data_IF_850469505614
#
_entry.id   IF_850469505614
#
_cell.length_a   1.000
_cell.length_b   1.000
_cell.length_c   1.000
_cell.angle_alpha   90.00
_cell.angle_beta   90.00
_cell.angle_gamma   90.00
#
_symmetry.space_group_name_H-M   'P 1'
#
loop_
_entity.id
_entity.type
_entity.pdbx_description
1 polymer ?
#
# COMPACT_ATOMS: atom_id res chain seq x y z
N UNK A 1 -51.78 24.25 -29.35
CA UNK A 1 -51.97 23.88 -28.01
C UNK A 1 -50.51 22.69 -28.29
N UNK A 2 -49.63 23.10 -27.54
CA UNK A 2 -48.13 22.38 -27.28
C UNK A 2 -48.87 20.71 -26.75
N UNK A 3 -47.95 19.81 -27.19
CA UNK A 3 -48.06 18.62 -27.02
C UNK A 3 -46.50 18.22 -27.19
N UNK A 4 -45.63 17.97 -25.96
CA UNK A 4 -44.83 17.05 -25.81
C UNK A 4 -44.87 16.28 -24.71
N UNK A 5 -43.61 15.84 -24.27
CA UNK A 5 -43.34 14.69 -23.35
C UNK A 5 -43.74 13.27 -23.96
N UNK A 6 -43.37 11.90 -23.74
CA UNK A 6 -41.95 12.04 -23.05
C UNK A 6 -41.52 10.14 -23.65
N UNK A 7 -40.46 10.49 -24.12
CA UNK A 7 -39.71 8.81 -24.50
C UNK A 7 -39.12 8.42 -23.51
N UNK A 8 -39.76 7.68 -22.74
CA UNK A 8 -38.89 6.55 -21.26
C UNK A 8 -38.05 6.19 -22.63
N UNK A 9 -36.61 5.95 -22.24
CA UNK A 9 -35.56 5.61 -22.57
C UNK A 9 -35.22 4.44 -21.10
N UNK A 10 -35.90 3.23 -20.73
CA UNK A 10 -35.48 2.50 -19.91
C UNK A 10 -33.67 1.94 -20.20
N UNK A 11 -32.72 2.65 -19.75
CA UNK A 11 -30.88 1.97 -19.72
C UNK A 11 -31.04 0.11 -18.84
N UNK A 12 -31.13 -0.54 -19.10
CA UNK A 12 -31.06 -1.72 -18.65
C UNK A 12 -29.61 -1.74 -18.18
N UNK A 13 -29.11 -1.55 -17.09
CA UNK A 13 -27.83 -2.08 -16.41
C UNK A 13 -27.59 -2.98 -16.57
N UNK A 14 -27.21 -4.02 -17.55
CA UNK A 14 -26.62 -5.34 -17.47
C UNK A 14 -25.19 -5.77 -16.82
N UNK A 15 -25.75 -5.96 -15.13
CA UNK A 15 -24.77 -6.17 -14.46
C UNK A 15 -23.81 -7.55 -14.77
N UNK A 16 -22.56 -7.53 -15.29
CA UNK A 16 -21.97 -8.74 -15.63
C UNK A 16 -21.52 -9.51 -14.41
N UNK A 17 -22.25 -10.33 -13.81
CA UNK A 17 -21.93 -11.34 -13.04
C UNK A 17 -21.38 -12.44 -13.74
N UNK A 18 -20.00 -12.55 -14.09
CA UNK A 18 -19.20 -13.33 -14.84
C UNK A 18 -19.04 -14.86 -13.73
N UNK A 19 -19.91 -16.05 -13.73
CA UNK A 19 -19.49 -16.88 -13.08
C UNK A 19 -18.45 -17.65 -13.17
N UNK A 20 -17.26 -17.28 -11.65
CA UNK A 20 -15.99 -17.75 -12.00
C UNK A 20 -16.11 -19.42 -11.81
N UNK A 21 -16.75 -20.18 -12.69
CA UNK A 21 -16.03 -21.86 -13.19
C UNK A 21 -14.57 -21.92 -12.39
N UNK A 22 -14.07 -22.54 -11.54
CA UNK A 22 -12.76 -23.16 -10.97
C UNK A 22 -11.14 -22.57 -12.46
N UNK A 23 -10.79 -21.85 -12.50
CA UNK A 23 -10.06 -21.27 -13.47
C UNK A 23 -8.86 -22.32 -12.78
N UNK A 24 -8.38 -23.05 -13.38
CA UNK A 24 -6.80 -23.56 -13.54
C UNK A 24 -5.57 -22.76 -13.40
N UNK A 25 -5.34 -22.82 -12.28
CA UNK A 25 -3.88 -21.69 -11.92
C UNK A 25 -3.10 -22.41 -12.91
N UNK A 26 -2.59 -21.30 -13.99
CA UNK A 26 -1.39 -21.60 -14.84
C UNK A 26 0.28 -21.29 -13.88
N UNK A 27 0.54 -22.69 -13.46
CA UNK A 27 2.34 -21.86 -13.06
C UNK A 27 3.22 -21.08 -13.65
N UNK A 28 3.65 -20.48 -13.12
CA UNK A 28 4.55 -19.58 -12.99
C UNK A 28 5.33 -20.02 -13.74
N UNK A 29 6.41 -20.06 -15.25
CA UNK A 29 7.16 -20.58 -15.70
C UNK A 29 8.70 -19.92 -14.71
N UNK A 30 9.84 -21.03 -14.52
CA UNK A 30 11.17 -20.33 -14.02
C UNK A 30 11.67 -18.93 -15.24
N UNK A 31 11.72 -18.04 -14.35
CA UNK A 31 12.67 -16.82 -14.72
C UNK A 31 14.47 -17.18 -15.00
N UNK A 32 14.67 -17.83 -16.39
CA UNK A 32 15.90 -18.04 -17.00
C UNK A 32 16.83 -16.75 -17.09
N UNK A 33 18.07 -16.79 -17.40
CA UNK A 33 19.21 -15.17 -17.78
C UNK A 33 18.45 -15.15 -18.94
N UNK A 34 18.23 -16.58 -20.13
CA UNK A 34 17.83 -15.87 -21.16
C UNK A 34 16.23 -14.99 -20.92
N UNK A 35 15.27 -15.48 -20.23
CA UNK A 35 14.16 -15.30 -20.09
C UNK A 35 13.76 -13.32 -19.40
N UNK A 36 14.96 -13.29 -18.23
CA UNK A 36 15.20 -12.30 -18.37
C UNK A 36 16.00 -10.99 -18.67
N UNK A 37 16.83 -11.15 -20.25
CA UNK A 37 17.22 -10.50 -20.89
C UNK A 37 16.36 -10.11 -21.97
N UNK A 38 15.83 -10.94 -22.72
CA UNK A 38 14.72 -11.07 -23.88
C UNK A 38 13.42 -11.06 -23.55
N UNK A 39 12.69 -11.45 -22.92
CA UNK A 39 11.38 -11.74 -23.02
C UNK A 39 10.48 -11.21 -21.45
N UNK A 40 11.00 -10.98 -20.83
CA UNK A 40 10.62 -10.29 -19.21
C UNK A 40 11.44 -8.68 -18.66
N UNK A 41 11.25 -7.94 -19.87
CA UNK A 41 11.70 -6.33 -19.87
C UNK A 41 10.73 -5.34 -19.03
N UNK A 42 11.22 -4.33 -19.01
CA UNK A 42 10.74 -3.29 -18.30
C UNK A 42 9.76 -2.66 -19.40
N UNK A 43 9.21 -1.99 -19.52
CA UNK A 43 8.21 -1.38 -18.26
C UNK A 43 7.50 -2.76 -18.13
N UNK A 44 7.03 -3.47 -18.54
CA UNK A 44 5.89 -4.16 -18.66
C UNK A 44 6.42 -5.64 -17.34
N UNK A 45 7.37 -6.03 -17.67
CA UNK A 45 8.13 -7.46 -16.56
C UNK A 45 9.32 -7.17 -16.16
N UNK A 46 9.48 -7.88 -15.06
CA UNK A 46 10.87 -7.51 -14.11
C UNK A 46 10.91 -8.80 -13.48
N UNK A 47 11.94 -9.80 -13.45
CA UNK A 47 11.68 -11.21 -12.64
C UNK A 47 12.44 -11.00 -11.27
N UNK A 48 11.90 -11.39 -10.00
CA UNK A 48 12.23 -11.19 -8.53
C UNK A 48 13.85 -11.47 -8.85
N UNK A 49 14.84 -10.25 -8.26
CA UNK A 49 15.91 -10.62 -8.22
C UNK A 49 16.41 -9.02 -7.32
N UNK A 50 17.84 -9.37 -6.73
CA UNK A 50 18.41 -7.85 -6.27
C UNK A 50 19.42 -7.62 -7.03
N UNK A 51 19.39 -7.74 -8.68
CA UNK A 51 19.85 -6.94 -9.43
C UNK A 51 19.08 -4.90 -9.74
N UNK A 52 19.52 -4.16 -10.12
CA UNK A 52 19.43 -2.82 -10.01
C UNK A 52 18.59 -2.42 -11.25
N UNK A 53 17.02 -2.41 -11.02
CA UNK A 53 16.08 -1.85 -12.17
C UNK A 53 16.70 -0.83 -13.55
N UNK A 54 16.80 -1.51 -15.13
CA UNK A 54 17.74 -0.45 -16.14
C UNK A 54 19.46 -0.90 -15.90
N UNK A 55 19.75 -1.67 -14.68
CA UNK A 55 21.48 -2.27 -14.79
C UNK A 55 22.04 -0.49 -14.59
N UNK A 56 21.54 0.08 -13.70
CA UNK A 56 22.42 1.15 -13.26
C UNK A 56 23.30 0.96 -12.51
N UNK A 57 24.22 2.06 -12.47
CA UNK A 57 25.33 1.90 -11.14
C UNK A 57 24.72 2.29 -10.04
N UNK A 58 25.13 1.89 -8.91
CA UNK A 58 24.46 2.14 -7.77
C UNK A 58 24.89 3.79 -7.17
N UNK A 59 25.57 4.00 -7.65
CA UNK A 59 25.65 5.76 -6.83
C UNK A 59 24.68 6.48 -8.59
N UNK A 60 23.98 6.10 -9.66
CA UNK A 60 22.95 6.64 -9.83
C UNK A 60 21.50 6.51 -9.83
N UNK A 61 21.72 5.18 -8.78
CA UNK A 61 20.32 5.04 -8.08
C UNK A 61 19.48 6.20 -6.92
N UNK A 62 18.46 6.09 -7.11
CA UNK A 62 18.01 7.09 -6.17
C UNK A 62 17.79 6.62 -4.88
N UNK A 63 18.02 6.67 -3.77
CA UNK A 63 17.64 5.88 -2.77
C UNK A 63 16.12 5.64 -2.48
N UNK A 64 15.46 5.02 -2.52
CA UNK A 64 14.09 4.95 -2.20
C UNK A 64 13.46 4.67 -0.98
N UNK A 65 12.87 5.21 -0.44
CA UNK A 65 12.13 5.11 1.28
C UNK A 65 10.34 4.93 1.03
N UNK A 66 9.79 3.90 1.59
CA UNK A 66 8.63 3.74 1.94
C UNK A 66 8.08 4.48 3.15
N UNK A 67 7.48 5.30 3.30
CA UNK A 67 6.84 5.06 5.14
C UNK A 67 5.17 4.83 4.47
N UNK A 68 4.46 4.16 5.33
CA UNK A 68 3.13 3.02 5.37
C UNK A 68 2.69 3.11 6.53
N UNK A 69 1.35 3.46 6.62
CA UNK A 69 0.52 3.31 7.75
C UNK A 69 -0.43 2.97 7.48
N UNK A 70 -0.90 1.25 8.35
CA UNK A 70 -1.87 0.32 7.99
C UNK A 70 -3.25 0.82 8.67
N UNK A 71 -4.21 0.32 8.72
CA UNK A 71 -5.78 0.30 9.06
C UNK A 71 -6.35 1.98 8.96
N UNK A 72 -7.04 2.07 9.77
CA UNK A 72 -8.02 2.89 10.00
C UNK A 72 -7.00 4.65 9.93
N UNK A 73 -7.64 5.55 8.90
CA UNK A 73 -7.51 6.48 9.21
C UNK A 73 -8.89 7.37 9.98
N UNK A 74 -8.33 8.31 11.04
CA UNK A 74 -9.46 8.81 11.94
C UNK A 74 -8.87 9.96 12.58
N UNK A 75 -9.98 10.66 13.43
CA UNK A 75 -9.39 11.55 14.01
C UNK A 75 -8.16 11.85 15.14
N UNK A 76 -8.17 10.38 15.49
CA UNK A 76 -6.93 9.79 16.42
C UNK A 76 -6.03 10.14 15.66
N UNK A 77 -5.46 9.95 14.84
CA UNK A 77 -4.06 9.75 13.99
C UNK A 77 -3.72 11.01 12.83
N UNK A 78 -4.56 11.54 12.52
CA UNK A 78 -4.69 12.46 11.55
C UNK A 78 -3.90 13.83 11.91
N UNK A 79 -3.83 14.39 13.09
CA UNK A 79 -2.92 15.00 13.69
C UNK A 79 -1.67 15.09 13.60
N UNK A 80 -1.40 13.70 14.49
CA UNK A 80 0.09 12.59 13.71
C UNK A 80 0.77 12.87 12.53
N UNK A 81 -0.13 12.75 11.97
CA UNK A 81 0.37 12.12 10.29
C UNK A 81 0.92 13.96 10.00
N UNK A 82 -0.02 15.08 9.64
CA UNK A 82 0.10 15.87 9.67
C UNK A 82 1.54 16.91 10.47
N UNK A 83 1.61 16.63 11.29
CA UNK A 83 2.79 16.91 12.33
C UNK A 83 4.23 16.20 11.58
N UNK A 84 3.96 15.20 11.86
CA UNK A 84 5.45 14.23 11.18
C UNK A 84 5.75 14.07 9.59
N UNK A 85 4.76 13.96 9.04
CA UNK A 85 4.55 14.13 7.23
C UNK A 85 4.69 15.37 6.37
N UNK A 86 4.18 16.63 6.73
CA UNK A 86 3.43 17.31 6.11
C UNK A 86 4.44 18.30 5.78
N UNK A 87 5.32 18.45 6.16
CA UNK A 87 6.58 19.58 6.09
C UNK A 87 7.54 19.22 5.48
N UNK A 88 7.62 18.14 4.93
CA UNK A 88 9.24 17.52 4.65
C UNK A 88 8.62 17.57 2.99
N UNK A 89 10.04 17.76 2.62
CA UNK A 89 9.66 17.81 1.36
C UNK A 89 11.27 17.02 0.77
N UNK A 90 11.19 16.06 -0.40
CA UNK A 90 12.22 15.42 -1.58
C UNK A 90 13.62 16.21 -2.02
N UNK A 91 14.56 16.42 -2.53
CA UNK A 91 15.27 16.45 -3.07
C UNK A 91 15.05 17.77 -4.56
N UNK A 92 13.75 17.25 -4.72
CA UNK A 92 12.71 17.86 -6.12
C UNK A 92 12.10 19.28 -5.46
N UNK A 93 12.06 19.28 -4.19
CA UNK A 93 11.22 19.96 -3.67
C UNK A 93 9.63 19.74 -3.58
N UNK A 94 9.32 18.62 -3.90
CA UNK A 94 7.96 18.02 -3.57
C UNK A 94 7.77 17.91 -2.32
N UNK A 95 7.08 17.59 -1.72
CA UNK A 95 6.62 16.88 -0.74
C UNK A 95 6.24 15.44 -0.60
N UNK A 96 7.27 15.12 0.70
CA UNK A 96 7.36 13.61 0.95
C UNK A 96 5.61 12.98 0.37
N UNK A 97 5.81 11.84 -0.11
CA UNK A 97 4.81 10.87 -0.15
C UNK A 97 4.51 9.36 0.37
N UNK A 98 3.82 9.20 1.72
CA UNK A 98 3.59 8.01 2.75
C UNK A 98 2.66 7.75 1.52
N UNK A 99 2.24 6.51 1.59
CA UNK A 99 1.19 4.90 1.46
C UNK A 99 0.39 4.75 2.37
N UNK A 100 -0.59 4.93 2.80
CA UNK A 100 -1.85 4.11 3.91
C UNK A 100 -2.56 3.05 3.01
N UNK A 101 -2.47 2.16 3.93
CA UNK A 101 -2.93 0.89 3.41
C UNK A 101 -4.66 0.95 4.24
N UNK A 102 -5.40 1.35 3.85
CA UNK A 102 -6.99 1.35 5.03
C UNK A 102 -7.67 0.42 4.75
N UNK A 103 -7.67 0.18 6.23
CA UNK A 103 -9.21 -0.45 6.24
C UNK A 103 -10.56 0.13 6.43
N UNK A 104 -11.75 -0.60 6.17
CA UNK A 104 -13.18 0.16 6.15
C UNK A 104 -13.91 0.51 7.46
N UNK A 105 -13.35 -0.26 8.57
CA UNK A 105 -14.11 -0.01 9.94
C UNK A 105 -13.00 1.02 10.62
N UNK A 106 -14.25 1.93 11.30
CA UNK A 106 -13.45 3.13 11.86
C UNK A 106 -13.09 4.40 11.10
N UNK A 107 -12.71 4.20 10.03
CA UNK A 107 -12.28 5.11 8.90
C UNK A 107 -12.98 6.41 8.69
N UNK A 108 -12.73 7.44 8.93
CA UNK A 108 -12.91 8.78 8.44
C UNK A 108 -13.11 8.99 6.61
N UNK A 109 -13.41 9.02 6.02
CA UNK A 109 -13.06 8.87 4.81
C UNK A 109 -13.01 10.43 4.30
N UNK A 110 -13.38 11.14 4.86
CA UNK A 110 -13.41 12.55 4.92
C UNK A 110 -11.35 13.10 4.51
N UNK A 111 -11.29 11.96 5.92
CA UNK A 111 -9.35 12.50 6.17
C UNK A 111 -8.30 11.73 5.24
N UNK A 112 -9.16 10.67 4.51
CA UNK A 112 -8.74 9.85 3.55
C UNK A 112 -8.76 10.63 1.97
N UNK A 113 -9.75 11.33 2.25
CA UNK A 113 -9.42 12.32 1.21
C UNK A 113 -8.94 13.71 1.18
N UNK A 114 -8.37 14.15 2.14
CA UNK A 114 -7.44 15.00 2.89
C UNK A 114 -6.11 14.56 2.12
N UNK A 115 -5.93 13.40 2.81
CA UNK A 115 -4.58 12.33 2.50
C UNK A 115 -4.42 12.35 1.07
N UNK A 116 -5.35 11.68 0.15
CA UNK A 116 -5.08 11.74 -1.29
C UNK A 116 -4.72 12.89 -2.05
N UNK A 117 -5.87 14.59 -1.55
CA UNK A 117 -5.64 15.42 -1.82
C UNK A 117 -4.25 16.33 -1.67
N UNK A 118 -3.53 15.90 -0.72
CA UNK A 118 -1.81 16.08 -0.27
C UNK A 118 -1.11 15.45 -1.02
N UNK A 119 -1.27 14.29 -2.44
CA UNK A 119 -0.34 13.15 -3.17
C UNK A 119 -0.20 12.14 -2.04
N UNK A 120 -0.34 11.94 -0.98
CA UNK A 120 -0.35 10.61 -0.45
C UNK A 120 -0.98 9.25 -1.40
N UNK A 121 -0.46 8.14 -1.21
CA UNK A 121 -0.60 6.95 -2.03
C UNK A 121 -1.78 6.69 -1.16
N UNK A 122 -2.87 6.11 -1.87
CA UNK A 122 -3.75 5.53 -0.88
C UNK A 122 -4.17 3.85 -1.52
N UNK A 123 -4.02 2.93 -0.79
CA UNK A 123 -4.32 1.76 -0.89
C UNK A 123 -5.29 0.81 -0.34
N UNK A 124 -5.60 -0.59 -0.17
CA UNK A 124 -6.49 -0.97 0.58
C UNK A 124 -5.81 -2.27 1.40
N UNK A 125 -6.90 -2.05 2.31
CA UNK A 125 -6.20 -3.13 3.56
C UNK A 125 -7.79 -4.25 4.04
N UNK A 126 -8.66 -3.84 3.22
CA UNK A 126 -9.72 -4.60 3.31
C UNK A 126 -10.85 -4.23 3.78
N UNK A 127 -11.83 -4.81 3.54
CA UNK A 127 -13.21 -4.34 4.47
C UNK A 127 -13.35 -4.18 5.83
N UNK A 128 -12.64 -6.18 6.16
CA UNK A 128 -13.53 -6.75 7.35
C UNK A 128 -12.00 -6.77 8.41
N UNK A 129 -11.04 -6.51 8.09
CA UNK A 129 -9.97 -6.54 8.96
C UNK A 129 -9.74 -7.82 9.54
N UNK A 130 -10.49 -9.06 9.46
CA UNK A 130 -10.59 -10.23 10.19
C UNK A 130 -9.76 -10.66 10.53
N UNK A 131 -9.88 -10.67 12.24
CA UNK A 131 -8.24 -10.71 13.24
C UNK A 131 -7.83 -12.32 13.00
N UNK A 132 -8.84 -12.96 12.84
CA UNK A 132 -8.43 -14.41 11.99
C UNK A 132 -7.02 -14.90 11.05
N UNK A 133 -5.85 -14.60 10.77
CA UNK A 133 -5.08 -14.91 10.02
C UNK A 133 -5.69 -16.71 9.12
N UNK A 134 -6.08 -17.42 9.74
CA UNK A 134 -6.41 -18.83 8.66
C UNK A 134 -8.04 -18.14 8.02
N UNK A 135 -8.88 -16.81 8.49
CA UNK A 135 -9.87 -16.60 7.57
C UNK A 135 -9.00 -16.45 5.98
N UNK A 136 -7.71 -15.44 6.34
CA UNK A 136 -7.31 -14.87 4.89
C UNK A 136 -6.26 -16.00 4.51
N UNK A 137 -5.71 -16.70 4.66
CA UNK A 137 -4.87 -17.79 4.28
C UNK A 137 -6.02 -18.77 3.48
N UNK A 138 -7.01 -18.80 4.07
CA UNK A 138 -8.11 -19.69 3.11
C UNK A 138 -9.36 -19.47 2.19
N UNK A 139 -9.05 -18.09 2.32
CA UNK A 139 -10.42 -17.23 1.57
C UNK A 139 -10.09 -17.98 0.11
N UNK A 140 -11.56 -18.13 -0.67
CA UNK A 140 -11.31 -18.06 -1.80
C UNK A 140 -11.20 -17.04 -2.85
N UNK A 141 -11.52 -17.28 -4.26
CA UNK A 141 -11.46 -15.70 -5.11
C UNK A 141 -12.79 -15.10 -4.71
N UNK A 142 -14.12 -15.49 -4.68
CA UNK A 142 -15.31 -14.52 -4.43
C UNK A 142 -14.73 -14.04 -2.95
N UNK A 143 -14.40 -13.98 -2.03
CA UNK A 143 -14.40 -13.46 -0.45
C UNK A 143 -12.80 -12.92 -1.23
N UNK A 144 -12.25 -12.98 -1.07
CA UNK A 144 -11.05 -11.87 -1.47
C UNK A 144 -11.34 -11.08 -2.79
N UNK A 145 -12.46 -11.10 -3.73
CA UNK A 145 -13.30 -9.91 -4.31
C UNK A 145 -13.78 -9.09 -3.29
N UNK A 146 -14.81 -9.87 -2.60
CA UNK A 146 -15.51 -9.09 -1.84
C UNK A 146 -14.79 -7.95 -0.35
N UNK A 147 -13.45 -8.25 -0.04
CA UNK A 147 -12.49 -7.82 1.09
C UNK A 147 -11.92 -6.66 -0.06
N UNK A 148 -11.83 -7.00 -1.03
CA UNK A 148 -10.27 -6.59 -1.79
C UNK A 148 -11.47 -5.28 -3.10
N UNK A 149 -11.94 -6.23 -3.60
CA UNK A 149 -12.33 -4.80 -4.36
C UNK A 149 -13.89 -4.30 -4.77
N UNK A 150 -14.12 -5.08 -3.99
CA UNK A 150 -15.32 -4.00 -3.46
C UNK A 150 -15.13 -3.16 -2.59
N UNK A 151 -14.18 -3.25 -1.85
CA UNK A 151 -13.69 -2.11 -0.94
C UNK A 151 -13.20 -1.36 -1.76
N UNK A 152 -12.50 -1.27 -2.86
CA UNK A 152 -11.96 0.00 -3.65
C UNK A 152 -12.95 0.75 -4.27
N UNK A 153 -14.28 0.20 -4.57
CA UNK A 153 -15.69 0.93 -4.86
C UNK A 153 -16.39 1.93 -3.89
N UNK A 154 -16.12 1.26 -2.40
CA UNK A 154 -16.56 1.64 -1.55
C UNK A 154 -15.39 3.22 -0.94
N UNK A 155 -14.38 2.62 -1.08
CA UNK A 155 -13.14 3.63 -0.82
C UNK A 155 -13.10 5.43 -1.71
N UNK A 156 -13.28 4.90 -2.82
CA UNK A 156 -13.65 5.47 -4.20
C UNK A 156 -14.81 6.65 -4.45
N UNK A 157 -16.21 6.09 -3.70
CA UNK A 157 -16.98 6.73 -3.61
C UNK A 157 -17.08 7.48 -2.68
N UNK A 158 -16.93 6.96 -0.99
CA UNK A 158 -17.37 7.58 0.24
C UNK A 158 -16.14 8.88 0.57
N UNK A 159 -14.71 8.58 -0.07
CA UNK A 159 -13.68 9.31 0.02
C UNK A 159 -13.71 10.25 -1.13
N UNK A 160 -14.36 10.32 -2.45
CA UNK A 160 -14.47 10.99 -3.11
C UNK A 160 -12.49 11.15 -4.07
N UNK A 161 -11.82 9.86 -3.93
CA UNK A 161 -10.95 9.18 -4.88
C UNK A 161 -10.93 8.75 -5.99
N UNK A 162 -10.05 8.64 -6.98
CA UNK A 162 -10.37 8.22 -8.21
C UNK A 162 -10.58 6.23 -7.79
N UNK A 163 -11.67 6.10 -8.77
CA UNK A 163 -11.24 3.79 -8.71
C UNK A 163 -10.51 3.63 -9.53
N UNK A 164 -9.18 4.34 -9.42
CA UNK A 164 -8.32 3.62 -10.16
C UNK A 164 -6.84 3.63 -8.93
N UNK A 165 -7.64 3.01 -7.84
CA UNK A 165 -6.44 2.94 -6.69
C UNK A 165 -6.05 1.34 -6.81
N UNK A 166 -4.84 1.21 -6.99
CA UNK A 166 -3.85 0.52 -7.24
C UNK A 166 -3.48 -0.56 -6.40
N UNK A 167 -3.15 -0.39 -5.23
CA UNK A 167 -2.31 -1.41 -4.40
C UNK A 167 -3.21 -1.54 -3.43
N UNK A 168 -2.44 -3.13 -2.66
CA UNK A 168 -3.16 -3.74 -1.53
C UNK A 168 -1.91 -4.45 -0.35
N UNK A 169 -2.32 -4.34 0.60
CA UNK A 169 -1.67 -4.91 1.78
C UNK A 169 -2.91 -6.08 2.44
N UNK A 170 -2.72 -7.27 2.24
CA UNK A 170 -2.93 -7.78 3.15
C UNK A 170 -3.17 -8.19 4.49
N UNK A 171 -4.10 -8.05 5.48
CA UNK A 171 -4.18 -7.60 6.71
C UNK A 171 -3.74 -8.70 7.29
N UNK A 172 -2.64 -8.66 8.20
CA UNK A 172 -1.87 -9.30 9.22
C UNK A 172 -0.69 -9.88 8.51
N UNK A 173 -0.41 -9.36 7.13
CA UNK A 173 0.28 -9.97 6.41
C UNK A 173 -0.22 -11.23 5.57
N UNK A 174 -0.76 -11.88 5.94
CA UNK A 174 -1.76 -13.38 5.59
C UNK A 174 -2.06 -13.03 4.13
N UNK A 175 -1.08 -13.20 2.99
CA UNK A 175 -1.74 -13.38 1.53
C UNK A 175 -2.09 -14.39 1.69
N UNK A 176 -2.92 -14.68 0.34
CA UNK A 176 -4.04 -15.86 0.24
C UNK A 176 -3.78 -16.52 -1.07
N UNK A 177 -2.54 -16.46 -1.38
CA UNK A 177 -1.89 -17.21 -2.69
C UNK A 177 -1.91 -16.61 -3.68
N UNK A 178 -2.86 -17.85 -4.81
CA UNK A 178 -3.40 -17.58 -6.25
C UNK A 178 -4.79 -17.42 -5.95
N UNK A 179 -6.06 -17.35 -5.40
CA UNK A 179 -6.85 -16.90 -5.38
C UNK A 179 -7.00 -15.53 -5.22
N UNK A 180 -6.14 -14.91 -4.30
CA UNK A 180 -5.74 -13.47 -3.98
C UNK A 180 -5.31 -12.68 -5.07
N UNK A 181 -4.19 -13.36 -5.98
CA UNK A 181 -3.40 -12.89 -7.06
C UNK A 181 -4.39 -12.73 -8.29
N UNK A 182 -5.35 -13.40 -7.96
CA UNK A 182 -5.89 -13.93 -9.28
C UNK A 182 -7.09 -12.72 -9.31
N UNK A 183 -7.78 -12.52 -8.13
CA UNK A 183 -8.66 -11.56 -8.06
C UNK A 183 -8.28 -10.05 -8.03
N UNK A 184 -7.04 -9.55 -7.67
CA UNK A 184 -6.26 -8.31 -7.59
C UNK A 184 -6.02 -8.44 -9.25
N UNK A 185 -5.38 -9.01 -10.18
CA UNK A 185 -4.86 -8.83 -11.67
C UNK A 185 -6.20 -8.62 -12.66
N UNK A 186 -7.59 -9.93 -11.98
CA UNK A 186 -8.98 -9.37 -12.51
C UNK A 186 -9.64 -8.11 -12.26
N UNK A 187 -9.47 -7.86 -11.38
CA UNK A 187 -9.70 -6.66 -10.43
C UNK A 187 -9.18 -4.98 -11.24
N UNK A 188 -8.24 -5.62 -12.11
CA UNK A 188 -6.99 -4.45 -12.85
C UNK A 188 -5.90 -3.62 -11.21
N UNK A 189 -6.17 -4.10 -10.13
CA UNK A 189 -4.79 -3.55 -9.15
C UNK A 189 -3.56 -3.80 -9.94
N UNK A 190 -2.98 -3.22 -9.75
CA UNK A 190 -1.05 -3.17 -10.30
C UNK A 190 -0.44 -3.78 -9.47
N UNK A 191 0.10 -3.82 -8.01
CA UNK A 191 0.46 -3.92 -6.86
C UNK A 191 0.05 -4.92 -5.74
N UNK A 192 0.71 -5.68 -5.18
CA UNK A 192 0.72 -5.83 -3.43
C UNK A 192 1.88 -5.66 -3.00
N UNK A 193 1.67 -4.77 -1.35
CA UNK A 193 3.04 -5.27 -0.82
C UNK A 193 2.68 -6.03 0.56
N UNK A 194 2.82 -7.13 0.62
CA UNK A 194 2.29 -7.97 1.88
C UNK A 194 3.42 -9.10 2.06
N UNK A 195 4.57 -9.45 1.22
CA UNK A 195 5.11 -10.42 1.43
C UNK A 195 6.75 -10.12 1.88
N UNK A 196 6.53 -10.16 3.21
CA UNK A 196 8.01 -10.12 3.67
C UNK A 196 9.43 -10.83 2.87
N UNK A 197 10.44 -10.50 3.08
CA UNK A 197 11.99 -10.83 2.53
C UNK A 197 12.66 -10.92 3.76
N UNK A 198 13.65 -12.34 4.18
CA UNK A 198 14.84 -11.82 5.41
C UNK A 198 15.81 -12.38 4.39
N UNK A 199 15.57 -13.70 3.34
CA UNK A 199 16.65 -14.19 2.97
C UNK A 199 17.31 -13.13 1.91
N UNK A 200 16.20 -12.23 1.22
CA UNK A 200 16.59 -11.16 0.12
C UNK A 200 16.85 -9.42 1.45
N UNK A 201 17.23 -9.56 2.21
CA UNK A 201 17.58 -8.28 2.85
C UNK A 201 19.14 -7.51 2.42
N UNK A 202 20.19 -8.69 1.84
CA UNK A 202 21.54 -7.66 1.51
C UNK A 202 22.10 -8.90 0.80
N UNK A 203 22.25 -8.36 -0.49
CA UNK A 203 21.66 -7.67 -1.25
C UNK A 203 20.11 -7.38 -0.61
N UNK A 204 19.31 -6.22 -1.15
CA UNK A 204 18.18 -5.88 -1.08
C UNK A 204 16.91 -6.29 -2.18
N UNK A 205 16.03 -7.04 -2.14
CA UNK A 205 15.24 -7.52 -2.99
C UNK A 205 14.02 -6.70 -3.61
N UNK A 206 14.31 -6.01 -5.20
CA UNK A 206 13.43 -5.45 -6.24
C UNK A 206 12.35 -5.88 -6.44
N UNK A 207 11.66 -4.85 -6.08
CA UNK A 207 10.09 -5.03 -6.97
C UNK A 207 10.18 -6.03 -8.18
N UNK A 208 9.18 -6.57 -8.67
CA UNK A 208 9.46 -7.71 -9.76
C UNK A 208 7.78 -7.32 -9.84
N UNK A 209 7.49 -8.29 -10.92
CA UNK A 209 6.42 -8.80 -11.55
C UNK A 209 6.09 -10.52 -11.67
N UNK A 210 4.65 -10.92 -11.28
CA UNK A 210 4.72 -12.47 -11.44
C UNK A 210 4.60 -12.73 -12.76
N UNK A 211 4.67 -12.25 -13.53
CA UNK A 211 4.92 -13.33 -15.18
C UNK A 211 5.64 -14.43 -14.83
N UNK A 212 6.94 -14.07 -14.12
CA UNK A 212 7.79 -15.91 -14.00
C UNK A 212 8.02 -16.02 -11.97
N UNK A 213 7.79 -17.19 -12.02
CA UNK A 213 8.22 -18.36 -10.84
C UNK A 213 8.96 -17.08 -9.81
N UNK A 214 8.27 -16.18 -8.83
CA UNK A 214 9.25 -15.71 -7.59
C UNK A 214 10.55 -16.59 -6.86
N UNK A 215 11.42 -15.99 -6.90
CA UNK A 215 12.54 -16.84 -6.34
C UNK A 215 12.10 -16.20 -4.85
N UNK A 216 11.87 -14.82 -4.48
CA UNK A 216 11.24 -14.35 -2.90
C UNK A 216 10.86 -15.68 -2.14
N UNK A 217 11.31 -15.57 -0.60
CA UNK A 217 11.20 -17.02 0.37
C UNK A 217 9.41 -16.62 0.67
N UNK A 218 9.09 -17.67 1.11
CA UNK A 218 7.48 -17.52 1.71
C UNK A 218 7.03 -17.99 2.66
N UNK A 219 7.55 -16.73 3.90
CA UNK A 219 7.58 -16.77 5.13
C UNK A 219 6.07 -16.87 5.74
N UNK A 220 5.43 -16.57 5.18
CA UNK A 220 3.83 -16.37 5.17
C UNK A 220 2.90 -17.46 4.13
N UNK A 221 2.73 -18.63 4.29
CA UNK A 221 1.86 -19.47 3.42
C UNK A 221 0.33 -18.99 3.52
N UNK A 222 0.04 -19.27 2.24
CA UNK A 222 0.26 -20.00 1.09
C UNK A 222 1.11 -18.46 -0.17
N UNK A 223 2.38 -18.61 -0.56
CA UNK A 223 2.80 -17.54 -1.47
C UNK A 223 1.97 -17.97 -3.09
N UNK A 224 1.36 -17.20 -3.67
CA UNK A 224 1.06 -17.45 -4.92
C UNK A 224 2.53 -18.20 -6.01
N UNK A 225 1.76 -19.06 -6.97
CA UNK A 225 2.76 -20.23 -7.90
C UNK A 225 2.42 -19.72 -9.35
N UNK A 226 1.04 -19.21 -9.63
CA UNK A 226 0.57 -18.66 -10.95
C UNK A 226 0.90 -17.24 -11.83
N UNK A 227 1.07 -17.66 -12.72
CA UNK A 227 1.43 -16.55 -14.03
C UNK A 227 0.47 -15.32 -13.53
N UNK A 228 0.87 -14.05 -13.34
CA UNK A 228 0.16 -12.61 -13.02
C UNK A 228 0.80 -11.83 -13.71
N UNK A 229 1.04 -12.11 -15.16
CA UNK A 229 1.59 -10.80 -16.06
C UNK A 229 0.93 -9.46 -15.46
N UNK A 230 2.11 -8.87 -15.69
CA UNK A 230 2.41 -7.17 -15.50
C UNK A 230 1.99 -6.91 -13.66
N UNK A 231 1.16 -8.21 -13.35
CA UNK A 231 0.96 -7.99 -11.61
C UNK A 231 2.13 -7.36 -10.85
N UNK A 232 2.28 -6.73 -10.27
CA UNK A 232 3.47 -7.03 -9.24
C UNK A 232 3.66 -6.60 -7.85
N UNK A 233 4.72 -7.71 -7.27
CA UNK A 233 5.08 -7.47 -5.64
C UNK A 233 6.32 -6.67 -5.40
N UNK A 234 5.76 -5.80 -4.33
CA UNK A 234 6.73 -4.95 -3.94
C UNK A 234 7.02 -5.76 -2.06
N UNK A 235 8.29 -6.42 -2.33
CA UNK A 235 8.63 -7.02 -1.20
C UNK A 235 8.56 -6.07 0.07
N UNK A 236 8.72 -6.53 0.84
CA UNK A 236 8.63 -5.61 2.34
C UNK A 236 10.04 -6.76 2.77
N UNK A 237 10.88 -5.57 2.69
CA UNK A 237 12.28 -5.85 3.23
C UNK A 237 12.27 -5.90 4.66
N UNK A 238 12.42 -6.97 4.98
CA UNK A 238 12.60 -7.17 6.71
C UNK A 238 13.66 -6.44 7.45
N UNK A 239 13.46 -5.58 8.21
CA UNK A 239 14.25 -5.06 9.37
C UNK A 239 14.95 -6.22 10.39
N UNK A 240 16.26 -5.94 10.46
CA UNK A 240 16.75 -6.46 11.92
C UNK A 240 17.04 -5.57 13.01
N UNK A 241 16.07 -6.87 14.37
CA UNK A 241 16.10 -5.56 15.70
C UNK A 241 17.61 -5.96 16.08
N UNK A 242 17.26 -5.58 17.83
CA UNK A 242 18.44 -5.21 18.19
C UNK A 242 19.03 -6.93 18.95
N UNK A 243 18.12 -8.02 18.70
CA UNK A 243 18.31 -9.31 19.18
C UNK A 243 18.92 -9.88 17.48
N UNK A 244 18.77 -9.29 16.56
CA UNK A 244 19.42 -10.16 15.56
C UNK A 244 18.11 -10.87 14.65
N UNK A 245 16.84 -11.03 15.22
CA UNK A 245 15.59 -11.46 14.59
C UNK A 245 14.69 -10.38 13.48
N UNK A 246 14.54 -10.97 12.21
CA UNK A 246 14.04 -10.53 11.41
C UNK A 246 12.16 -9.98 11.71
N UNK A 247 12.48 -8.97 11.22
CA UNK A 247 11.03 -8.09 11.28
C UNK A 247 10.43 -7.30 10.12
N UNK A 248 9.26 -7.48 9.83
CA UNK A 248 9.04 -7.04 8.77
C UNK A 248 8.13 -5.81 8.57
N UNK A 249 7.54 -5.74 10.15
CA UNK A 249 7.05 -4.24 10.43
C UNK A 249 7.63 -3.51 11.87
N UNK A 250 7.82 -2.63 11.93
CA UNK A 250 8.79 -1.87 12.97
C UNK A 250 8.17 -1.94 13.61
N UNK A 251 6.93 -2.02 14.03
CA UNK A 251 6.44 -2.14 15.60
C UNK A 251 5.69 -3.80 16.15
N UNK A 252 6.89 -4.95 15.34
CA UNK A 252 6.91 -6.43 15.25
C UNK A 252 8.51 -6.48 15.52
N UNK A 253 9.25 -5.38 15.83
CA UNK A 253 10.65 -5.64 15.96
C UNK A 253 11.28 -5.57 17.58
N UNK A 254 11.64 -6.48 17.96
CA UNK A 254 12.01 -6.69 18.97
C UNK A 254 13.70 -6.69 19.78
N UNK A 255 13.83 -6.16 21.00
CA UNK A 255 12.74 -5.59 21.36
C UNK A 255 12.41 -4.10 21.15
N UNK A 256 11.05 -3.94 21.28
CA UNK A 256 10.76 -2.16 21.04
C UNK A 256 11.25 -1.56 21.66
N UNK A 257 11.43 -0.10 20.34
CA UNK A 257 12.66 0.49 21.11
C UNK A 257 12.08 1.15 22.25
N UNK A 258 12.53 2.08 23.55
CA UNK A 258 12.18 2.71 24.55
C UNK A 258 13.03 4.15 24.67
N UNK A 259 14.18 4.32 23.73
CA UNK A 259 13.98 5.80 23.38
C UNK A 259 14.51 6.15 22.43
N UNK A 260 14.16 7.23 22.42
CA UNK A 260 14.64 8.63 20.68
C UNK A 260 16.00 7.34 20.05
N UNK A 261 16.97 7.43 20.44
CA UNK A 261 17.95 6.62 20.23
C UNK A 261 17.87 5.56 19.89
N UNK A 262 17.58 4.56 20.54
CA UNK A 262 16.76 3.16 20.09
C UNK A 262 15.95 3.26 19.27
N UNK A 263 15.10 4.33 18.54
CA UNK A 263 14.21 4.23 17.13
C UNK A 263 15.42 4.35 16.52
N UNK A 264 15.93 5.88 16.56
CA UNK A 264 16.53 6.12 15.49
C UNK A 264 17.70 5.28 14.69
N UNK A 265 18.32 4.61 15.82
CA UNK A 265 19.85 3.44 15.60
C UNK A 265 18.48 2.28 14.90
N UNK A 266 17.75 2.00 15.37
CA UNK A 266 17.05 1.00 14.39
C UNK A 266 16.41 1.48 12.90
N UNK A 267 16.62 2.09 12.76
CA UNK A 267 15.74 2.99 11.24
C UNK A 267 17.05 2.92 10.06
N UNK A 268 18.30 3.98 11.38
CA UNK A 268 19.54 3.83 10.49
C UNK A 268 20.15 2.99 10.32
N UNK A 269 20.45 1.50 11.09
CA UNK A 269 21.03 0.61 10.50
C UNK A 269 20.14 -0.35 9.48
N UNK A 270 19.46 -0.30 10.07
CA UNK A 270 18.54 -0.96 8.72
C UNK A 270 17.95 -0.29 6.74
N UNK A 271 18.31 1.58 7.39
CA UNK A 271 18.54 1.86 6.35
C UNK A 271 19.52 2.07 5.40
N UNK A 272 21.03 2.15 6.29
CA UNK A 272 22.25 1.48 5.87
C UNK A 272 22.29 -0.06 5.34
N UNK A 273 21.68 -0.85 5.39
CA UNK A 273 21.52 -2.52 4.55
C UNK A 273 21.41 -1.98 2.93
N UNK A 274 20.15 -1.38 3.00
CA UNK A 274 20.24 -0.73 1.70
C UNK A 274 21.00 0.75 0.96
N UNK A 275 21.49 1.91 1.56
CA UNK A 275 22.05 2.35 0.99
C UNK A 275 23.17 2.97 0.76
N UNK A 276 24.35 1.83 1.53
CA UNK A 276 25.68 1.98 2.05
C UNK A 276 26.39 0.47 1.70
N UNK A 277 27.87 0.31 1.76
CA UNK A 277 28.35 -0.85 2.00
C UNK A 277 28.15 -1.73 0.78
N UNK A 278 29.40 -3.28 1.28
CA UNK A 278 29.33 -3.68 -0.01
C UNK A 278 28.15 -4.70 -0.31
N UNK A 279 27.58 -5.08 0.40
CA UNK A 279 26.29 -5.55 -0.16
C UNK A 279 24.97 -4.61 -0.63
N UNK A 280 24.83 -3.56 0.01
CA UNK A 280 23.67 -2.08 -0.98
C UNK A 280 23.82 -2.43 -2.06
N UNK A 281 22.12 -2.25 -2.44
CA UNK A 281 21.99 -2.23 -3.89
C UNK A 281 21.12 -1.14 -3.94
N UNK A 282 20.85 -0.24 -3.11
CA UNK A 282 19.28 0.86 -3.29
C UNK A 282 18.21 -0.08 -3.06
N UNK A 283 17.97 -1.42 -3.26
CA UNK A 283 16.55 -1.78 -3.27
C UNK A 283 15.46 -0.41 -1.73
N UNK A 284 14.59 -0.95 -1.93
CA UNK A 284 13.88 0.50 -1.39
C UNK A 284 13.13 -0.59 -0.16
N UNK A 285 13.65 1.52 1.01
CA UNK A 285 13.89 1.08 2.46
C UNK A 285 12.56 1.10 2.66
N UNK A 286 11.82 0.21 3.79
CA UNK A 286 10.68 0.03 3.80
C UNK A 286 10.26 0.58 5.21
N UNK A 287 9.67 1.50 5.64
CA UNK A 287 9.19 1.68 7.14
C UNK A 287 7.64 0.93 7.03
N UNK A 288 7.16 0.38 7.40
CA UNK A 288 5.96 -0.69 7.46
C UNK A 288 5.90 -0.53 8.74
N UNK A 289 4.51 0.12 9.18
CA UNK A 289 3.92 0.47 10.95
C UNK A 289 2.34 1.05 10.80
N UNK A 290 1.98 0.61 11.61
CA UNK A 290 0.68 1.35 12.26
C UNK A 290 0.75 2.66 13.18
N UNK A 291 -0.14 3.82 12.71
CA UNK A 291 -0.24 4.89 13.62
C UNK A 291 0.01 4.81 15.36
N UNK A 292 -0.33 3.78 15.98
CA UNK A 292 -0.63 3.45 17.52
C UNK A 292 1.05 3.40 18.21
N UNK A 293 1.81 2.61 17.45
CA UNK A 293 3.68 2.42 17.26
C UNK A 293 4.01 3.81 18.10
N UNK A 294 3.65 5.16 17.57
CA UNK A 294 4.11 6.38 17.38
C UNK A 294 3.18 7.22 17.72
N UNK A 295 1.85 6.93 17.76
CA UNK A 295 0.50 7.85 18.34
C UNK A 295 0.13 7.70 19.52
N UNK A 296 0.20 8.28 20.81
CA UNK A 296 -0.46 8.07 22.25
C UNK A 296 0.38 9.18 22.91
N UNK A 297 -0.48 9.24 24.01
CA UNK A 297 -0.10 10.54 24.64
C UNK A 297 0.44 10.17 26.41
N UNK A 298 0.55 8.54 26.68
CA UNK A 298 0.44 8.47 28.06
C UNK A 298 1.19 7.36 28.51
N UNK A 299 2.49 7.48 27.07
CA UNK A 299 3.66 6.16 27.28
C UNK A 299 4.71 7.10 26.79
N UNK A 300 5.70 7.12 27.75
CA UNK A 300 6.97 7.61 27.38
C UNK A 300 7.84 6.72 26.21
N UNK A 301 7.70 5.87 26.10
CA UNK A 301 8.48 4.67 25.23
C UNK A 301 7.44 5.01 23.93
N UNK A 302 6.12 5.41 23.65
CA UNK A 302 5.72 6.06 22.35
C UNK A 302 6.20 7.42 22.01
N UNK A 303 6.34 7.94 22.75
CA UNK A 303 6.64 9.93 22.33
C UNK A 303 7.75 9.59 22.49
N UNK A 304 8.96 9.04 22.70
CA UNK A 304 10.35 8.66 22.78
C UNK A 304 10.88 8.08 20.87
N UNK A 305 9.71 6.68 20.47
CA UNK A 305 9.24 6.46 19.09
C UNK A 305 9.53 7.43 18.03
N UNK A 306 8.49 8.06 18.48
CA UNK A 306 7.78 9.19 17.62
C UNK A 306 9.31 10.49 17.24
N UNK A 307 9.78 10.75 18.58
CA UNK A 307 11.13 11.41 18.68
C UNK A 307 12.00 10.79 17.66
N UNK A 308 12.62 10.00 17.83
CA UNK A 308 13.46 8.97 17.11
C UNK A 308 13.22 8.68 15.37
N UNK A 309 11.64 8.26 15.70
CA UNK A 309 11.10 8.41 14.15
C UNK A 309 11.40 10.12 13.33
N UNK A 310 11.05 10.78 13.67
CA UNK A 310 10.77 12.36 13.24
C UNK A 310 12.39 12.59 12.71
N UNK A 311 13.58 12.30 14.08
CA UNK A 311 14.96 12.61 13.69
C UNK A 311 15.60 11.96 12.56
N UNK A 312 15.05 10.64 12.39
CA UNK A 312 15.61 9.67 11.57
C UNK A 312 15.01 10.43 9.82
N UNK A 313 13.68 10.86 9.73
CA UNK A 313 13.59 11.57 8.74
C UNK A 313 13.63 12.56 8.22
N UNK A 314 14.44 13.26 9.10
CA UNK A 314 15.07 14.83 9.30
C UNK A 314 16.38 14.22 8.35
N UNK A 315 17.38 13.47 9.25
CA UNK A 315 18.02 12.71 8.39
C UNK A 315 17.76 12.49 6.70
N UNK A 316 17.22 11.82 6.78
CA UNK A 316 16.53 11.45 5.01
C UNK A 316 17.05 12.76 4.30
N UNK A 317 16.50 13.99 4.87
CA UNK A 317 16.31 15.35 4.15
C UNK A 317 17.39 15.77 4.13
N UNK A 318 18.60 16.12 4.94
CA UNK A 318 19.67 15.85 4.70
C UNK A 318 20.52 15.42 2.85
N UNK A 319 20.21 14.09 2.68
CA UNK A 319 20.21 13.28 1.45
C UNK A 319 19.53 14.03 0.17
N UNK A 320 20.42 14.71 -0.57
CA UNK A 320 20.37 14.87 -1.91
C UNK A 320 19.52 13.94 -3.04
N UNK A 321 19.91 12.56 -2.42
CA UNK A 321 19.33 11.01 -3.21
C UNK A 321 18.85 10.42 -2.74
N UNK A 322 18.12 10.75 -1.70
CA UNK A 322 16.98 9.95 -1.08
C UNK A 322 15.68 10.24 -1.41
N UNK A 323 14.98 9.51 -1.33
CA UNK A 323 13.57 9.94 -1.94
C UNK A 323 12.51 9.60 -1.31
N UNK A 324 11.96 10.01 -0.37
CA UNK A 324 10.72 9.53 0.45
C UNK A 324 9.69 9.55 -0.51
N UNK A 325 8.84 8.40 -1.24
CA UNK A 325 7.60 8.79 -2.01
C UNK A 325 6.75 7.13 -1.69
N UNK A 326 5.44 7.56 -2.62
CA UNK A 326 4.68 6.65 -2.29
C UNK A 326 4.55 4.98 -3.12
N UNK A 327 4.39 4.03 -3.26
CA UNK A 327 4.71 2.72 -3.65
C UNK A 327 4.40 3.12 -5.27
N UNK A 328 3.22 3.51 -5.35
CA UNK A 328 3.24 3.66 -6.92
C UNK A 328 3.76 4.38 -7.93
N UNK A 329 4.05 5.54 -6.69
CA UNK A 329 5.45 6.81 -7.81
C UNK A 329 6.90 6.13 -7.80
N UNK A 330 7.28 5.00 -6.63
CA UNK A 330 8.83 4.11 -6.59
C UNK A 330 8.64 2.94 -8.48
N UNK A 331 7.28 2.85 -7.87
CA UNK A 331 7.25 1.28 -8.71
C UNK A 331 7.21 2.61 -10.67
N UNK A 332 6.84 3.58 -10.56
CA UNK A 332 7.00 4.19 -12.05
C UNK A 332 8.44 4.37 -12.27
N UNK A 333 9.32 4.62 -11.19
CA UNK A 333 10.95 4.62 -11.74
C UNK A 333 11.21 3.17 -11.56
N UNK A 334 10.90 2.56 -11.48
CA UNK A 334 10.86 0.97 -11.37
C UNK A 334 10.72 0.59 -12.76
N UNK A 335 9.65 0.55 -13.40
CA UNK A 335 9.08 0.43 -14.72
C UNK A 335 9.80 1.37 -15.50
N UNK A 336 10.73 2.48 -15.42
CA UNK A 336 11.46 3.29 -16.39
C UNK A 336 12.57 3.79 -15.47
N UNK A 337 13.72 3.28 -15.42
CA UNK A 337 15.02 3.41 -14.62
C UNK A 337 15.13 4.47 -14.81
N UNK A 338 15.53 5.57 -14.54
CA UNK A 338 16.59 6.77 -14.86
C UNK A 338 17.60 7.30 -13.82
N UNK A 339 18.36 7.42 -13.85
CA UNK A 339 19.82 7.81 -13.57
C UNK A 339 19.57 9.50 -12.74
N UNK A 340 19.80 9.50 -11.04
CA UNK A 340 19.25 10.10 -9.86
C UNK A 340 19.67 11.81 -10.38
N UNK A 341 20.62 12.26 -11.27
CA UNK A 341 20.89 13.68 -12.03
C UNK A 341 19.56 13.36 -12.89
N UNK A 342 18.76 12.92 -13.56
CA UNK A 342 17.70 13.53 -14.66
C UNK A 342 16.29 13.40 -13.99
N UNK A 343 16.26 13.17 -12.72
CA UNK A 343 14.75 12.88 -11.56
C UNK A 343 14.46 14.48 -11.68
N UNK A 344 15.26 15.26 -11.63
CA UNK A 344 14.89 16.80 -11.33
C UNK A 344 14.31 17.29 -12.36
N UNK A 345 14.67 16.97 -13.46
CA UNK A 345 13.98 17.07 -14.61
C UNK A 345 12.98 16.23 -15.62
N UNK A 346 12.70 15.38 -14.82
CA UNK A 346 11.42 14.64 -15.34
C UNK A 346 10.27 14.81 -14.39
N UNK A 347 9.33 14.15 -14.94
CA UNK A 347 8.04 14.15 -13.76
C UNK A 347 7.78 13.04 -13.30
N UNK A 348 8.87 12.19 -12.69
CA UNK A 348 9.07 11.10 -11.63
C UNK A 348 9.14 12.22 -10.27
N UNK A 349 8.24 11.55 -9.83
CA UNK A 349 8.19 12.56 -8.01
C UNK A 349 7.31 13.27 -7.89
N UNK A 350 6.50 14.31 -9.33
CA UNK A 350 6.07 15.04 -9.33
C UNK A 350 4.63 14.52 -7.96
N UNK A 351 4.01 15.90 -7.18
CA UNK A 351 3.39 15.90 -6.76
C UNK A 351 1.85 16.86 -7.50
N UNK A 352 0.87 16.06 -8.31
CA UNK A 352 -0.10 16.83 -8.84
C UNK A 352 -1.30 17.45 -7.70
N UNK A 353 -1.62 18.88 -9.27
CA UNK A 353 -2.66 19.34 -7.92
C UNK A 353 -3.81 18.78 -7.63
N UNK A 354 -4.66 18.90 -6.65
CA UNK A 354 -5.76 17.58 -6.50
C UNK A 354 -6.82 18.62 -6.44
N UNK A 355 -8.05 18.57 -6.86
CA UNK A 355 -8.88 19.42 -6.10
C UNK A 355 -9.88 19.06 -5.36
N UNK A 356 -10.31 19.63 -4.31
CA UNK A 356 -11.20 19.28 -3.14
C UNK A 356 -12.21 18.68 -3.51
N UNK A 357 -12.71 17.24 -4.05
CA UNK A 357 -13.76 16.79 -3.97
C UNK A 357 -14.48 17.05 -3.37
N UNK A 358 -14.30 16.52 -1.65
CA UNK A 358 -15.04 16.81 -0.59
C UNK A 358 -15.22 17.90 0.24
N UNK A 359 -16.21 18.88 -0.41
CA UNK A 359 -16.60 19.97 0.12
C UNK A 359 -17.70 20.30 1.09
N UNK A 360 -18.39 19.15 1.51
CA UNK A 360 -19.55 19.10 2.13
C UNK A 360 -19.04 17.33 3.06
N UNK A 361 -18.78 17.73 4.06
CA UNK A 361 -18.85 16.58 5.28
C UNK A 361 -20.34 15.70 5.54
N UNK A 362 -20.64 14.20 5.60
CA UNK A 362 -21.88 13.63 6.03
C UNK A 362 -21.38 12.80 7.23
N UNK A 363 -21.93 13.02 8.43
CA UNK A 363 -21.52 12.23 9.48
C UNK A 363 -23.22 11.37 9.50
N UNK A 364 -22.52 10.40 9.44
CA UNK A 364 -23.76 8.84 9.49
C UNK A 364 -23.47 7.91 10.25
N UNK A 365 -25.00 7.99 11.58
CA UNK A 365 -24.84 7.05 12.38
C UNK A 365 -25.82 5.97 11.91
N UNK A 366 -25.48 4.45 11.91
CA UNK A 366 -26.33 3.50 11.73
C UNK A 366 -26.62 3.11 12.93
N UNK A 367 -28.02 2.60 13.22
CA UNK A 367 -28.56 1.70 14.54
C UNK A 367 -27.94 1.10 13.98
N UNK A 368 -27.93 -0.21 15.31
CA UNK A 368 -28.08 -1.66 15.32
C UNK A 368 -28.53 -2.61 14.18
N UNK A 369 -29.57 -2.27 13.55
CA UNK A 369 -30.62 -2.38 12.54
C UNK A 369 -30.18 -2.25 11.46
N UNK A 370 -29.32 -1.22 11.60
CA UNK A 370 -28.66 -0.84 9.65
C UNK A 370 -27.08 -1.42 10.18
N UNK A 371 -26.75 -2.32 10.75
CA UNK A 371 -25.29 -2.71 10.27
C UNK A 371 -25.43 -4.04 10.94
N UNK A 372 -23.96 -4.98 10.51
CA UNK A 372 -23.99 -6.32 11.05
C UNK A 372 -23.47 -6.38 12.20
N UNK A 373 -23.66 -5.30 13.32
CA UNK A 373 -22.87 -5.46 14.44
C UNK A 373 -23.89 -5.45 15.38
N UNK A 374 -23.96 -5.63 16.85
CA UNK A 374 -24.62 -5.22 17.80
C UNK A 374 -24.55 -4.02 18.26
N UNK A 375 -23.82 -3.09 17.67
CA UNK A 375 -23.67 -1.89 18.21
C UNK A 375 -23.43 -0.76 17.09
N UNK A 376 -24.20 0.42 17.78
CA UNK A 376 -24.17 1.77 16.62
C UNK A 376 -22.64 1.90 15.56
N UNK A 377 -22.87 2.08 14.69
CA UNK A 377 -21.37 2.78 13.73
C UNK A 377 -21.64 3.80 13.22
N UNK A 378 -20.52 4.78 13.01
CA UNK A 378 -20.41 5.85 12.85
C UNK A 378 -19.34 5.87 11.44
N UNK A 379 -19.90 7.00 10.51
CA UNK A 379 -19.24 7.03 9.47
C UNK A 379 -19.01 8.69 8.87
N UNK A 380 -17.62 9.29 8.84
CA UNK A 380 -18.00 10.52 8.02
C UNK A 380 -17.59 10.39 6.80
N UNK A 381 -17.89 10.99 5.79
CA UNK A 381 -18.33 10.55 3.79
C UNK A 381 -17.84 11.96 3.71
N UNK A 382 -17.32 12.08 2.08
CA UNK A 382 -17.72 12.76 1.17
C UNK A 382 -19.39 12.67 -0.04
N UNK A 383 -20.00 12.01 0.73
CA UNK A 383 -21.01 11.96 0.00
C UNK A 383 -22.36 11.35 0.86
N UNK A 384 -23.69 11.64 0.69
CA UNK A 384 -24.42 11.11 1.31
C UNK A 384 -24.30 10.31 2.31
N UNK A 385 -25.07 10.08 2.97
CA UNK A 385 -24.99 8.69 3.94
C UNK A 385 -25.98 7.75 3.42
N UNK A 386 -24.93 6.60 3.18
CA UNK A 386 -25.90 5.41 2.49
C UNK A 386 -27.30 4.98 3.50
N UNK A 387 -28.41 4.28 3.17
CA UNK A 387 -29.42 3.87 4.49
C UNK A 387 -28.77 2.57 5.31
N UNK A 388 -27.60 1.53 4.83
CA UNK A 388 -26.90 0.95 5.77
C UNK A 388 -26.01 0.96 5.92
N UNK A 389 -25.19 0.69 7.02
CA UNK A 389 -23.65 0.74 7.03
C UNK A 389 -23.09 -0.21 5.88
N UNK A 390 -22.20 0.22 5.02
CA UNK A 390 -21.50 -0.70 4.12
C UNK A 390 -20.71 -1.53 4.72
N UNK A 391 -20.42 -2.65 4.14
CA UNK A 391 -19.98 -3.76 4.49
C UNK A 391 -19.76 -5.03 3.34
N UNK A 392 -18.96 -6.22 3.96
CA UNK A 392 -19.13 -7.23 2.67
C UNK A 392 -20.44 -7.70 2.55
N UNK A 393 -20.29 -8.13 1.23
CA UNK A 393 -21.80 -8.12 0.38
C UNK A 393 -22.57 -6.90 0.10
N UNK A 394 -22.44 -5.64 0.73
CA UNK A 394 -23.01 -4.55 0.89
C UNK A 394 -22.12 -3.71 0.45
N UNK A 395 -20.99 -3.34 0.15
CA UNK A 395 -20.04 -2.17 0.16
C UNK A 395 -20.26 -0.75 -0.35
N UNK A 396 -21.88 -0.17 -0.66
CA UNK A 396 -22.28 0.84 -0.56
C UNK A 396 -23.18 1.25 -0.09
N UNK A 397 -23.71 0.15 0.78
CA UNK A 397 -24.58 0.58 1.82
C UNK A 397 -26.34 0.46 1.50
N UNK A 398 -26.93 -0.36 0.46
CA UNK A 398 -27.91 -0.16 -0.25
C UNK A 398 -29.29 -0.80 0.56
N UNK A 399 -30.32 -0.35 -0.35
CA UNK A 399 -31.05 -0.98 0.83
C UNK A 399 -31.76 -2.16 0.48
#
# INVERSE_FOLDING_TARGET
MFGSRLLLTTALCLGYVAIILGQTVTPAPACTDQIRDENCTLPACRCSGNDIPGNLDIAQVPQLVFLTFDDAVAIQNIDFYREVLFHRKNPNNQSITATFFITHEYTNYTLVHELYRLNHDIALHSMTHNPLTAYWASLNATMWQREVVDQREQLASFARVPATIQGLRAPFLQIGGDPMYTVLAQGGFKWECSRPTLNFRKPGLWPYTADYRSSQDCQIAPCPVGQYKGFWTVPMIDMMGEDNEGCAMVDTCTPVPETADATYNLLMKNFNDQYTGSEANRAPFGIFTHAAWLNGTDDEGIAARREGYSRFLDYLGTKNDVYIVGISQALEWVKNPIPLAQIANSTLFKNPTRANNCPTVYNCRYAPEQTPFPTERYMSLCSPCPPMYPWIGNPLGRP
#
